data_IF_820010251485
#
_entry.id   IF_820010251485
#
_cell.length_a   1.000
_cell.length_b   1.000
_cell.length_c   1.000
_cell.angle_alpha   90.00
_cell.angle_beta   90.00
_cell.angle_gamma   90.00
#
_symmetry.space_group_name_H-M   'P 1'
#
loop_
_entity.id
_entity.type
_entity.pdbx_description
1 polymer ?
#
# COMPACT_ATOMS: atom_id res chain seq x y z
N UNK A 1 26.85 -21.57 -10.10
CA UNK A 1 26.96 -20.54 -9.29
C UNK A 1 26.99 -19.50 -9.85
N UNK A 2 27.26 -19.02 -10.96
CA UNK A 2 26.82 -17.69 -11.58
C UNK A 2 25.29 -16.90 -11.09
N UNK A 3 24.11 -18.06 -12.10
CA UNK A 3 22.68 -18.13 -11.53
C UNK A 3 22.47 -17.48 -10.26
N UNK A 4 22.65 -18.00 -9.70
CA UNK A 4 22.58 -17.70 -8.71
C UNK A 4 22.95 -16.29 -7.72
N UNK A 5 24.29 -15.95 -8.73
CA UNK A 5 24.75 -14.58 -8.27
C UNK A 5 24.36 -13.60 -8.63
N UNK A 6 23.49 -13.94 -10.26
CA UNK A 6 22.78 -12.87 -10.77
C UNK A 6 21.50 -12.71 -10.21
N UNK A 7 20.73 -14.15 -9.78
CA UNK A 7 19.54 -13.52 -8.73
C UNK A 7 20.12 -13.04 -7.23
N UNK A 8 21.11 -13.57 -6.75
CA UNK A 8 21.19 -12.44 -5.35
C UNK A 8 21.38 -11.00 -5.79
N UNK A 9 22.36 -10.24 -6.81
CA UNK A 9 22.24 -9.30 -7.34
C UNK A 9 21.24 -8.34 -7.63
N UNK A 10 20.09 -9.08 -8.44
CA UNK A 10 18.95 -8.26 -8.64
C UNK A 10 17.85 -8.45 -7.80
N UNK A 11 18.23 -9.07 -7.01
CA UNK A 11 17.48 -9.45 -5.20
C UNK A 11 18.33 -7.59 -4.34
N UNK A 12 19.44 -8.05 -4.18
CA UNK A 12 20.49 -6.82 -3.58
C UNK A 12 20.20 -5.23 -4.48
N UNK A 13 20.20 -5.23 -5.65
CA UNK A 13 19.52 -3.79 -6.61
C UNK A 13 18.35 -3.43 -6.20
N UNK A 14 17.77 -3.86 -5.55
CA UNK A 14 16.25 -3.36 -4.96
C UNK A 14 16.09 -2.31 -3.75
N UNK A 15 17.07 -2.70 -3.16
CA UNK A 15 17.55 -2.13 -2.21
C UNK A 15 19.04 -1.32 -2.06
N UNK A 16 20.31 -1.52 -2.76
CA UNK A 16 21.69 -1.31 -2.79
C UNK A 16 22.02 -0.52 -4.24
N UNK A 17 22.51 0.49 -3.85
CA UNK A 17 23.61 1.57 -5.61
C UNK A 17 24.03 0.36 -5.83
N UNK A 18 23.87 0.08 -7.02
CA UNK A 18 24.63 -0.55 -8.08
C UNK A 18 26.31 -0.71 -7.74
N UNK A 19 26.74 0.76 -7.34
CA UNK A 19 27.88 1.32 -7.43
C UNK A 19 28.34 0.56 -5.65
N UNK A 20 27.63 0.29 -4.82
CA UNK A 20 27.71 -0.21 -3.44
C UNK A 20 28.49 -1.24 -3.28
N UNK A 21 30.04 -1.21 -2.64
CA UNK A 21 31.32 -1.81 -2.42
C UNK A 21 30.83 -3.28 -1.41
N UNK A 22 30.28 -4.31 -2.10
CA UNK A 22 30.75 -5.20 -1.24
C UNK A 22 31.43 -6.26 -1.15
N UNK A 23 31.93 -7.01 -0.16
CA UNK A 23 33.14 -7.98 -0.40
C UNK A 23 32.61 -9.58 -0.45
N UNK A 24 32.95 -10.53 -1.24
CA UNK A 24 33.35 -11.57 -1.49
C UNK A 24 34.65 -12.41 -0.87
N UNK A 25 33.76 -13.77 -0.21
CA UNK A 25 34.99 -14.14 0.32
C UNK A 25 34.74 -15.51 0.51
N UNK A 26 36.14 -15.88 -0.15
CA UNK A 26 36.23 -17.13 -0.25
C UNK A 26 36.71 -18.06 0.74
N UNK A 27 36.71 -19.26 1.13
CA UNK A 27 37.09 -20.10 2.21
C UNK A 27 37.90 -19.51 4.29
N UNK A 28 36.98 -18.50 3.70
CA UNK A 28 36.84 -18.03 5.45
C UNK A 28 37.61 -19.14 6.46
N UNK A 29 38.42 -17.65 7.30
CA UNK A 29 39.11 -19.10 8.76
C UNK A 29 39.83 -20.28 8.05
N UNK A 30 40.63 -20.14 6.28
CA UNK A 30 41.24 -21.48 6.23
C UNK A 30 42.46 -21.10 5.89
N UNK A 31 43.91 -21.58 5.28
CA UNK A 31 44.82 -21.20 4.25
C UNK A 31 44.62 -20.32 3.36
N UNK A 32 43.46 -20.69 2.37
CA UNK A 32 42.88 -20.29 0.96
C UNK A 32 42.15 -19.21 1.26
N UNK A 33 41.86 -18.93 2.06
CA UNK A 33 41.25 -17.08 2.72
C UNK A 33 41.17 -16.39 1.56
N UNK A 34 40.17 -16.11 0.62
CA UNK A 34 40.41 -14.66 -0.02
C UNK A 34 39.22 -13.82 0.21
N UNK A 35 39.63 -12.15 0.29
CA UNK A 35 38.67 -11.76 0.55
C UNK A 35 38.88 -10.54 -0.54
N UNK A 36 37.95 -10.03 -1.96
CA UNK A 36 37.56 -9.02 -2.74
C UNK A 36 36.51 -8.44 -2.29
N UNK A 37 36.48 -6.71 -2.92
CA UNK A 37 35.94 -5.75 -2.69
C UNK A 37 35.38 -5.49 -4.15
N UNK A 38 34.12 -5.77 -4.68
CA UNK A 38 33.90 -4.85 -5.82
C UNK A 38 32.39 -4.52 -5.53
N UNK A 39 32.34 -3.12 -6.88
CA UNK A 39 30.65 -3.02 -6.57
C UNK A 39 29.42 -4.21 -6.77
N UNK A 40 28.55 -3.82 -6.18
CA UNK A 40 27.03 -5.05 -5.97
C UNK A 40 26.72 -5.28 -7.76
N UNK A 41 27.09 -4.58 -8.50
CA UNK A 41 26.68 -4.98 -9.94
C UNK A 41 27.49 -5.85 -10.56
N UNK A 42 28.68 -6.52 -10.20
CA UNK A 42 29.57 -6.73 -10.59
C UNK A 42 29.76 -8.36 -9.92
N UNK A 43 29.27 -8.80 -8.97
CA UNK A 43 28.90 -10.04 -8.51
C UNK A 43 28.90 -11.29 -9.26
N UNK A 44 28.61 -11.35 -10.42
CA UNK A 44 27.75 -12.22 -11.15
C UNK A 44 28.41 -12.51 -12.53
N UNK A 45 29.48 -11.38 -12.69
CA UNK A 45 30.59 -11.43 -13.45
C UNK A 45 31.80 -12.18 -13.24
N UNK A 46 32.00 -12.57 -11.89
CA UNK A 46 32.85 -13.44 -11.54
C UNK A 46 31.95 -15.26 -11.90
N UNK A 47 33.89 -16.00 -11.90
CA UNK A 47 33.84 -17.41 -12.89
C UNK A 47 34.34 -18.19 -11.57
N UNK A 48 34.84 -17.78 -10.48
CA UNK A 48 35.33 -18.19 -9.37
C UNK A 48 34.74 -18.26 -7.88
N UNK A 49 33.52 -18.35 -8.21
CA UNK A 49 32.61 -18.44 -6.97
C UNK A 49 32.11 -20.15 -6.78
N UNK A 50 32.30 -20.56 -5.89
CA UNK A 50 32.28 -22.08 -5.21
C UNK A 50 31.42 -21.90 -3.88
N UNK A 51 31.36 -23.32 -3.13
CA UNK A 51 30.42 -23.77 -2.29
C UNK A 51 31.06 -22.62 -1.23
N UNK A 52 32.18 -22.63 -0.70
CA UNK A 52 32.98 -21.63 0.14
C UNK A 52 33.01 -20.37 -0.12
N UNK A 53 32.03 -19.36 -0.85
CA UNK A 53 31.63 -17.81 -1.23
C UNK A 53 30.58 -17.52 -0.36
N UNK A 54 31.21 -16.56 0.59
CA UNK A 54 30.35 -16.06 1.27
C UNK A 54 30.47 -14.37 1.16
N UNK A 55 29.17 -13.48 0.55
CA UNK A 55 28.91 -12.52 0.41
C UNK A 55 28.62 -11.33 1.72
N UNK A 56 29.55 -10.49 2.07
CA UNK A 56 29.36 -9.62 2.75
C UNK A 56 28.79 -8.44 2.68
N UNK A 57 27.80 -7.83 2.67
CA UNK A 57 26.80 -6.68 2.43
C UNK A 57 27.24 -6.11 3.17
N UNK A 58 27.85 -4.31 3.70
CA UNK A 58 27.98 -3.90 4.68
C UNK A 58 26.57 -2.75 4.46
N UNK A 59 26.19 -2.29 5.72
CA UNK A 59 25.01 -1.42 5.87
C UNK A 59 25.37 -0.34 4.81
N UNK A 60 24.49 0.11 3.94
CA UNK A 60 24.04 1.61 3.74
C UNK A 60 24.66 2.81 4.83
N UNK A 61 25.35 3.69 4.40
CA UNK A 61 25.69 4.62 5.56
C UNK A 61 24.96 5.39 5.75
N UNK A 62 23.75 5.90 5.60
CA UNK A 62 22.45 6.46 5.95
C UNK A 62 21.69 6.25 6.87
N UNK A 63 21.45 6.38 7.88
CA UNK A 63 20.12 5.87 8.83
C UNK A 63 18.75 6.22 8.03
N UNK A 64 18.52 4.64 7.03
CA UNK A 64 17.32 4.69 6.06
C UNK A 64 16.68 3.53 6.20
N UNK A 65 17.19 2.21 6.82
CA UNK A 65 16.14 1.33 7.01
C UNK A 65 15.11 1.24 8.28
N UNK A 66 14.45 0.89 7.23
CA UNK A 66 12.58 1.31 8.08
C UNK A 66 12.85 0.64 9.64
N UNK A 67 13.72 0.11 10.29
CA UNK A 67 13.43 0.04 12.00
C UNK A 67 14.21 1.35 12.18
N UNK A 68 15.33 2.02 12.07
CA UNK A 68 15.84 3.32 12.37
C UNK A 68 14.83 4.36 12.11
N UNK A 69 14.21 4.06 11.20
CA UNK A 69 12.86 5.45 10.82
C UNK A 69 11.50 4.75 11.98
N UNK A 70 11.64 3.52 12.60
CA UNK A 70 10.46 3.84 13.15
C UNK A 70 11.33 4.25 14.78
N UNK A 71 12.23 4.22 14.98
CA UNK A 71 12.91 4.28 16.28
C UNK A 71 12.91 5.96 16.33
N UNK A 72 13.12 6.57 15.33
CA UNK A 72 13.07 8.05 15.02
C UNK A 72 11.66 8.46 15.80
N UNK A 73 10.66 7.85 14.47
CA UNK A 73 9.43 8.33 15.55
C UNK A 73 9.01 7.75 16.65
N UNK A 74 9.62 6.97 17.18
CA UNK A 74 9.16 6.24 18.28
C UNK A 74 9.97 7.33 19.54
N UNK A 75 11.15 7.75 19.30
CA UNK A 75 11.62 9.13 19.96
C UNK A 75 10.92 10.53 19.99
N UNK A 76 10.32 10.73 18.75
CA UNK A 76 9.71 11.85 18.39
C UNK A 76 8.50 12.24 19.64
N UNK A 77 7.87 10.39 19.50
CA UNK A 77 6.72 10.64 20.29
C UNK A 77 6.87 10.34 22.21
N UNK A 78 8.54 9.93 22.53
CA UNK A 78 8.92 10.22 23.71
C UNK A 78 8.61 11.10 24.24
N UNK A 79 8.53 11.16 26.27
CA UNK A 79 8.75 12.55 27.01
C UNK A 79 9.03 12.98 26.37
N UNK A 80 10.80 13.56 26.39
CA UNK A 80 11.82 14.44 25.53
C UNK A 80 11.45 14.50 24.73
N UNK A 81 10.98 14.35 23.61
CA UNK A 81 10.58 14.05 22.20
C UNK A 81 9.63 15.57 22.12
N UNK A 82 9.23 15.34 20.76
CA UNK A 82 8.08 16.92 19.86
C UNK A 82 6.92 16.51 20.69
N UNK A 83 6.67 17.80 21.37
CA UNK A 83 5.55 18.22 22.13
C UNK A 83 3.92 17.70 21.16
N UNK A 84 4.23 18.38 20.20
CA UNK A 84 3.03 18.03 18.82
C UNK A 84 3.05 16.91 18.26
N UNK A 85 4.13 15.70 18.21
CA UNK A 85 3.98 14.29 18.00
C UNK A 85 3.29 13.60 18.80
N UNK A 86 3.75 14.10 20.13
CA UNK A 86 3.16 13.09 21.29
C UNK A 86 1.76 13.69 21.58
N UNK A 87 0.87 14.84 21.48
CA UNK A 87 -0.01 14.92 21.46
C UNK A 87 -1.33 14.66 20.45
N UNK A 88 -0.32 13.95 19.43
CA UNK A 88 -1.29 13.20 18.24
C UNK A 88 -2.32 12.44 18.24
N UNK A 89 -3.50 11.50 18.31
CA UNK A 89 -4.25 10.90 17.90
C UNK A 89 -4.60 9.75 16.91
N UNK A 90 -4.91 9.03 16.80
CA UNK A 90 -5.34 8.44 15.29
C UNK A 90 -6.24 9.52 14.56
N UNK A 91 -7.74 10.12 15.33
CA UNK A 91 -8.03 11.18 15.26
C UNK A 91 -7.87 12.56 14.61
N UNK A 92 -6.89 12.87 15.33
CA UNK A 92 -5.83 14.12 14.57
C UNK A 92 -5.22 14.08 13.77
N UNK A 93 -4.48 12.51 13.33
CA UNK A 93 -3.89 12.13 11.90
C UNK A 93 -4.30 11.88 11.03
N UNK A 94 -5.74 11.74 11.13
CA UNK A 94 -6.84 11.25 10.01
C UNK A 94 -6.74 12.46 8.51
N UNK A 95 -6.78 13.96 9.23
CA UNK A 95 -6.52 14.83 7.61
C UNK A 95 -5.15 14.82 6.95
N UNK A 96 -4.56 14.73 7.82
CA UNK A 96 -2.90 14.55 7.22
C UNK A 96 -2.72 13.32 6.25
N UNK A 97 -3.37 12.15 6.63
CA UNK A 97 -3.13 10.93 5.86
C UNK A 97 -3.92 10.99 4.38
N UNK A 98 -5.03 11.89 4.68
CA UNK A 98 -5.67 12.39 3.29
C UNK A 98 -4.76 13.77 2.35
N UNK A 99 -4.37 14.52 3.14
CA UNK A 99 -3.11 15.31 2.62
C UNK A 99 -2.19 14.62 2.07
N UNK A 100 -1.12 13.76 2.50
CA UNK A 100 -0.28 12.97 1.76
C UNK A 100 -0.66 12.26 0.86
N UNK A 101 -1.63 11.52 1.05
CA UNK A 101 -2.40 10.55 -0.47
C UNK A 101 -3.04 11.70 -1.55
N UNK A 102 -3.04 12.84 -1.36
CA UNK A 102 -3.52 13.52 -2.82
C UNK A 102 -1.92 14.25 -3.20
N UNK A 103 -1.08 14.45 -2.49
CA UNK A 103 0.19 15.12 -3.19
C UNK A 103 0.92 13.74 -3.49
N UNK A 104 0.72 12.37 -3.02
CA UNK A 104 1.14 11.20 -3.79
C UNK A 104 0.30 11.38 -5.47
N UNK A 105 -1.15 11.80 -5.49
CA UNK A 105 -1.60 11.66 -6.23
C UNK A 105 -1.28 12.57 -7.41
N UNK A 106 -0.87 13.95 -6.90
CA UNK A 106 -0.35 15.01 -7.76
C UNK A 106 0.98 14.66 -8.22
N UNK A 107 1.92 13.98 -7.65
CA UNK A 107 3.37 13.72 -7.86
C UNK A 107 2.58 12.61 -8.92
N UNK A 108 1.82 11.70 -9.19
CA UNK A 108 1.95 10.73 -9.74
C UNK A 108 1.55 11.51 -11.37
N UNK A 109 0.77 12.59 -11.19
CA UNK A 109 0.15 13.17 -12.09
C UNK A 109 0.99 14.14 -13.44
N UNK A 110 1.71 14.46 -12.46
CA UNK A 110 3.15 15.45 -13.07
C UNK A 110 4.35 14.48 -13.47
N UNK A 111 3.82 12.57 -13.21
CA UNK A 111 5.25 11.58 -13.69
C UNK A 111 6.64 11.96 -13.10
N UNK A 112 6.33 12.64 -11.82
CA UNK A 112 7.52 13.43 -11.58
C UNK A 112 8.14 12.09 -10.07
N UNK A 113 9.24 11.56 -10.41
CA UNK A 113 9.83 10.34 -9.57
C UNK A 113 10.33 10.92 -8.48
N UNK A 114 11.14 12.08 -8.13
CA UNK A 114 11.60 12.96 -7.50
C UNK A 114 10.59 12.85 -6.06
N UNK A 115 9.54 13.62 -6.46
CA UNK A 115 8.36 14.26 -5.80
C UNK A 115 7.94 12.97 -5.15
N UNK A 116 7.55 11.88 -6.01
CA UNK A 116 7.07 10.36 -5.91
C UNK A 116 7.65 9.87 -4.54
N UNK A 117 8.91 10.19 -4.72
CA UNK A 117 9.55 9.41 -3.56
C UNK A 117 9.48 10.16 -2.14
N UNK A 118 9.52 11.27 -2.25
CA UNK A 118 9.04 12.14 -1.11
C UNK A 118 8.00 11.78 -0.34
N UNK A 119 6.45 12.32 -1.35
CA UNK A 119 5.02 11.94 -0.93
C UNK A 119 5.01 10.39 -0.72
N UNK A 120 5.53 9.73 -1.19
CA UNK A 120 5.65 8.16 -0.43
C UNK A 120 6.11 7.88 0.99
N UNK A 121 7.01 8.80 1.09
CA UNK A 121 7.76 9.03 2.36
C UNK A 121 7.16 9.44 3.72
N UNK A 122 6.19 10.36 2.99
CA UNK A 122 5.52 10.90 4.21
C UNK A 122 4.12 10.28 4.24
N UNK A 123 3.91 9.49 3.00
CA UNK A 123 2.84 8.74 3.75
C UNK A 123 3.23 7.83 4.13
N UNK A 124 4.20 7.37 3.67
CA UNK A 124 4.66 6.15 5.32
C UNK A 124 4.74 6.40 6.47
N UNK A 125 5.50 7.62 6.86
CA UNK A 125 5.31 8.87 7.90
C UNK A 125 4.20 8.34 8.84
N UNK A 126 2.78 8.95 8.13
CA UNK A 126 1.67 8.52 8.58
C UNK A 126 1.31 7.11 9.33
N UNK A 127 1.88 6.20 7.93
CA UNK A 127 1.32 5.02 8.78
C UNK A 127 2.37 4.29 10.01
N UNK A 128 3.79 4.76 10.01
CA UNK A 128 4.70 4.45 11.14
C UNK A 128 4.06 5.11 12.71
N UNK A 129 3.34 6.42 12.14
CA UNK A 129 2.65 7.30 13.45
C UNK A 129 1.11 7.03 14.32
N UNK A 130 0.82 6.50 13.47
CA UNK A 130 -0.39 5.73 13.79
C UNK A 130 0.32 4.34 14.51
N UNK A 131 1.05 3.72 13.50
CA UNK A 131 1.27 1.85 14.49
C UNK A 131 2.32 2.59 15.57
N UNK A 132 3.05 3.77 16.12
CA UNK A 132 3.09 4.16 16.74
C UNK A 132 2.80 4.61 18.46
N UNK A 133 1.58 5.10 18.14
CA UNK A 133 0.35 5.89 18.55
C UNK A 133 -0.34 4.35 18.96
N UNK A 134 -0.80 3.38 18.15
CA UNK A 134 -1.31 2.05 18.87
C UNK A 134 -0.04 0.94 19.70
N UNK A 135 0.71 1.29 19.80
CA UNK A 135 1.97 0.81 20.21
C UNK A 135 1.76 1.50 21.75
N UNK A 136 1.81 2.65 22.07
CA UNK A 136 1.97 3.66 22.96
C UNK A 136 0.37 3.29 23.81
N UNK A 137 -0.15 2.60 23.51
CA UNK A 137 -1.99 2.18 23.24
C UNK A 137 -2.10 0.72 23.72
N UNK A 138 -1.07 0.11 23.67
CA UNK A 138 -0.98 -1.22 23.37
C UNK A 138 -2.07 -1.98 22.78
N UNK A 139 -2.47 -1.70 21.50
CA UNK A 139 -3.35 -2.39 20.68
C UNK A 139 -2.67 -3.29 19.96
N UNK A 140 -2.02 -2.27 18.78
CA UNK A 140 -1.20 -3.24 18.36
C UNK A 140 0.08 -3.12 17.24
N UNK A 141 0.90 -3.54 16.95
CA UNK A 141 2.61 -3.30 16.27
C UNK A 141 2.64 -3.21 14.88
N UNK A 142 3.84 -3.04 14.39
CA UNK A 142 4.21 -2.80 12.85
C UNK A 142 3.89 -4.09 12.50
N UNK A 143 4.48 -5.31 13.16
CA UNK A 143 4.50 -6.69 13.05
C UNK A 143 2.90 -7.26 12.34
N UNK A 144 2.20 -6.53 13.29
CA UNK A 144 0.83 -7.34 12.92
C UNK A 144 0.36 -6.62 11.61
N UNK A 145 0.33 -5.23 11.39
CA UNK A 145 0.21 -4.36 10.31
C UNK A 145 0.58 -5.49 9.27
N UNK A 146 2.18 -5.47 8.79
CA UNK A 146 2.52 -5.63 7.97
C UNK A 146 2.17 -7.72 7.92
N UNK A 147 1.74 -8.67 8.99
CA UNK A 147 1.28 -9.98 8.63
C UNK A 147 0.09 -9.68 8.04
N UNK A 148 -0.98 -8.59 8.71
CA UNK A 148 -2.23 -8.67 7.84
C UNK A 148 -2.19 -8.31 6.42
N UNK A 149 -0.92 -7.46 5.94
CA UNK A 149 -1.34 -7.13 4.63
C UNK A 149 -0.67 -8.36 3.71
N UNK A 150 0.32 -8.67 4.62
CA UNK A 150 1.13 -9.96 3.61
C UNK A 150 -0.01 -11.50 3.50
N UNK A 151 -0.49 -11.67 4.48
CA UNK A 151 -1.55 -12.76 4.73
C UNK A 151 -2.37 -12.68 3.36
N UNK A 152 -2.99 -11.69 3.55
CA UNK A 152 -4.08 -10.71 2.66
C UNK A 152 -3.63 -11.26 1.54
N UNK A 153 -2.28 -10.81 1.06
CA UNK A 153 -2.10 -10.81 -0.72
C UNK A 153 -1.67 -12.31 -0.68
N UNK A 154 -1.11 -12.86 -0.09
CA UNK A 154 -0.91 -14.00 -0.43
C UNK A 154 -2.07 -15.10 -0.28
N UNK A 155 -3.00 -15.35 0.37
CA UNK A 155 -4.48 -15.55 0.33
C UNK A 155 -5.31 -15.24 -0.98
N UNK A 156 -5.40 -13.71 -1.65
CA UNK A 156 -5.76 -13.57 -2.71
C UNK A 156 -4.92 -13.81 -4.06
N UNK A 157 -3.59 -13.90 -3.54
CA UNK A 157 -3.06 -14.74 -5.35
C UNK A 157 -2.59 -16.29 -5.04
N UNK A 158 -3.97 -17.04 -5.24
CA UNK A 158 -3.33 -18.20 -4.91
C UNK A 158 -2.88 -18.99 -6.12
N UNK A 159 -2.98 -18.22 -7.63
CA UNK A 159 -2.16 -18.39 -8.31
C UNK A 159 -0.77 -17.63 -8.52
N UNK A 160 -0.10 -17.53 -7.84
CA UNK A 160 0.86 -16.57 -7.36
C UNK A 160 2.05 -17.70 -6.30
N UNK A 161 0.93 -18.04 -5.26
CA UNK A 161 1.76 -18.73 -4.06
C UNK A 161 0.79 -19.94 -3.65
N UNK A 162 0.18 -20.29 -4.94
CA UNK A 162 -0.61 -21.66 -4.38
C UNK A 162 -0.55 -22.53 -6.15
N UNK A 163 -1.50 -23.23 -6.35
CA UNK A 163 -1.50 -24.46 -7.26
C UNK A 163 -3.20 -23.82 -8.46
N UNK A 164 -3.57 -22.50 -7.90
CA UNK A 164 -4.63 -22.06 -8.91
C UNK A 164 -3.92 -21.33 -10.14
N UNK A 165 -4.33 -22.20 -11.39
CA UNK A 165 -4.29 -21.32 -12.69
C UNK A 165 -5.29 -20.43 -12.90
N UNK A 166 -4.59 -19.91 -13.55
CA UNK A 166 -5.08 -18.53 -14.47
C UNK A 166 -4.49 -17.94 -15.49
N UNK A 167 -5.47 -18.08 -17.00
CA UNK A 167 -5.05 -17.88 -18.05
C UNK A 167 -5.15 -16.42 -18.31
N UNK A 168 -5.83 -15.15 -17.80
CA UNK A 168 -5.41 -14.10 -17.98
C UNK A 168 -5.86 -13.02 -16.91
N UNK A 169 -5.64 -12.23 -16.80
CA UNK A 169 -6.27 -10.93 -16.17
C UNK A 169 -7.74 -10.79 -15.60
N UNK A 170 -8.55 -11.07 -16.91
CA UNK A 170 -10.12 -11.49 -16.08
C UNK A 170 -10.27 -12.75 -15.08
N UNK A 171 -9.51 -14.27 -15.73
CA UNK A 171 -9.49 -14.96 -14.92
C UNK A 171 -9.14 -14.46 -13.09
N UNK A 172 -8.28 -13.89 -13.23
CA UNK A 172 -7.73 -12.94 -11.72
C UNK A 172 -8.18 -12.56 -11.54
N UNK A 173 -9.08 -11.15 -12.06
CA UNK A 173 -10.18 -10.79 -10.87
C UNK A 173 -10.99 -11.33 -10.86
N UNK A 174 -12.01 -12.21 -11.28
CA UNK A 174 -12.98 -13.23 -11.25
C UNK A 174 -12.55 -14.10 -10.19
N UNK A 175 -11.51 -14.46 -9.77
CA UNK A 175 -10.97 -15.18 -8.67
C UNK A 175 -11.15 -14.09 -7.39
N UNK A 176 -10.32 -13.03 -7.67
CA UNK A 176 -10.30 -12.26 -6.99
C UNK A 176 -11.59 -12.13 -6.19
N UNK A 177 -12.73 -12.24 -6.73
CA UNK A 177 -14.03 -11.65 -6.22
C UNK A 177 -14.75 -12.32 -5.34
N UNK A 178 -14.32 -13.48 -5.84
CA UNK A 178 -14.84 -15.17 -5.03
C UNK A 178 -13.84 -15.08 -3.89
N UNK A 179 -12.44 -14.45 -3.91
CA UNK A 179 -12.22 -14.53 -2.51
C UNK A 179 -12.24 -13.84 -1.68
N UNK A 180 -12.65 -12.49 -2.20
CA UNK A 180 -13.35 -10.83 -1.44
C UNK A 180 -14.67 -11.48 -0.88
N UNK A 181 -15.52 -12.09 -1.27
CA UNK A 181 -16.81 -12.58 -0.97
C UNK A 181 -16.56 -13.46 -0.07
N UNK A 182 -15.87 -14.61 0.42
CA UNK A 182 -15.25 -15.32 1.07
C UNK A 182 -14.87 -15.19 2.16
N UNK A 183 -13.92 -14.40 2.12
CA UNK A 183 -13.36 -13.34 3.37
C UNK A 183 -13.99 -13.16 3.97
N UNK A 184 -15.31 -12.17 3.35
CA UNK A 184 -16.42 -11.23 4.05
C UNK A 184 -17.33 -12.05 4.79
N UNK A 185 -17.76 -13.50 4.23
CA UNK A 185 -17.77 -14.42 5.48
C UNK A 185 -17.46 -15.22 6.45
N UNK A 186 -16.40 -15.25 6.16
CA UNK A 186 -15.25 -15.89 7.67
C UNK A 186 -14.96 -15.01 8.65
N UNK A 187 -15.08 -13.70 8.33
CA UNK A 187 -14.86 -12.47 9.23
C UNK A 187 -15.58 -12.14 9.88
N UNK A 188 -16.99 -12.45 9.56
CA UNK A 188 -18.32 -12.27 10.34
C UNK A 188 -18.92 -10.92 9.47
N UNK A 189 -18.37 -10.71 8.53
CA UNK A 189 -18.41 -9.41 7.91
C UNK A 189 -20.08 -9.69 6.73
N UNK A 190 -20.24 -10.98 6.29
CA UNK A 190 -21.20 -11.16 5.38
C UNK A 190 -22.26 -10.71 5.71
N UNK A 191 -22.54 -11.20 7.65
CA UNK A 191 -23.86 -11.09 8.28
C UNK A 191 -23.66 -9.29 8.68
N UNK A 192 -22.87 -9.00 8.29
CA UNK A 192 -22.79 -6.84 8.94
C UNK A 192 -22.77 -6.63 7.46
N UNK A 193 -22.88 -7.36 6.11
CA UNK A 193 -22.98 -6.20 5.09
C UNK A 193 -24.75 -6.97 4.51
N UNK A 194 -25.40 -6.36 4.83
CA UNK A 194 -26.90 -7.05 4.65
C UNK A 194 -27.38 -6.59 3.12
N UNK A 195 -26.63 -5.32 2.51
CA UNK A 195 -26.80 -4.76 1.59
C UNK A 195 -25.53 -4.77 0.41
N UNK A 196 -26.08 -5.03 -0.72
CA UNK A 196 -25.33 -5.04 -2.00
C UNK A 196 -24.51 -3.75 -1.76
N UNK A 197 -25.03 -2.58 -1.55
CA UNK A 197 -23.68 -1.19 -1.48
C UNK A 197 -23.04 -1.28 -0.65
N UNK A 198 -22.69 -2.20 0.70
CA UNK A 198 -22.26 -1.75 2.09
C UNK A 198 -20.55 -2.35 1.46
N UNK A 199 -19.94 -1.01 1.95
CA UNK A 199 -18.36 -1.27 2.17
C UNK A 199 -17.43 0.19 1.26
N UNK A 200 -19.03 0.74 0.77
CA UNK A 200 -18.24 2.01 0.97
C UNK A 200 -18.20 3.21 1.71
N UNK A 201 -16.71 3.63 1.78
CA UNK A 201 -16.34 4.49 3.42
C UNK A 201 -17.26 5.23 3.23
N UNK A 202 -17.67 5.82 4.08
CA UNK A 202 -18.95 7.10 4.31
C UNK A 202 -17.64 7.81 4.60
N UNK A 203 -16.56 8.02 4.25
CA UNK A 203 -15.69 9.15 4.77
C UNK A 203 -14.86 9.65 3.54
N UNK A 204 -15.26 9.47 2.48
CA UNK A 204 -15.08 9.79 1.12
C UNK A 204 -15.89 10.97 0.43
N UNK A 205 -14.79 11.71 -0.43
CA UNK A 205 -15.88 12.61 -0.68
C UNK A 205 -16.88 12.72 -1.84
N UNK A 206 -18.00 13.57 -1.71
CA UNK A 206 -19.42 13.10 -2.23
C UNK A 206 -19.22 12.50 -3.06
N UNK A 207 -18.36 12.86 -4.29
CA UNK A 207 -18.18 11.97 -5.42
C UNK A 207 -17.82 10.90 -6.10
N UNK A 208 -16.42 10.59 -4.96
CA UNK A 208 -15.88 9.35 -5.22
C UNK A 208 -16.83 8.95 -3.77
N UNK A 209 -17.29 8.72 -3.09
CA UNK A 209 -19.12 8.07 -2.89
C UNK A 209 -19.90 7.97 -3.38
N UNK A 210 -20.87 8.81 -4.19
CA UNK A 210 -21.62 8.40 -5.28
C UNK A 210 -20.81 7.11 -6.50
N UNK A 211 -19.84 7.96 -7.02
CA UNK A 211 -19.07 6.64 -8.10
C UNK A 211 -18.90 5.72 -7.36
N UNK A 212 -18.85 5.24 -5.98
CA UNK A 212 -17.93 4.51 -5.50
C UNK A 212 -19.67 3.03 -5.00
N UNK A 213 -20.50 3.94 -4.57
CA UNK A 213 -22.14 3.11 -4.88
C UNK A 213 -23.03 3.01 -6.47
N UNK A 214 -22.04 4.18 -7.27
CA UNK A 214 -22.95 3.08 -8.69
C UNK A 214 -22.17 2.51 -9.09
N UNK A 215 -20.98 2.34 -8.86
CA UNK A 215 -20.34 0.95 -9.53
C UNK A 215 -20.71 -0.33 -8.68
N UNK A 216 -21.20 -0.02 -7.20
CA UNK A 216 -21.66 -1.47 -6.62
C UNK A 216 -23.05 -1.63 -7.12
N UNK A 217 -23.89 -0.84 -7.21
CA UNK A 217 -25.35 -1.16 -8.10
C UNK A 217 -25.28 -1.64 -9.07
N UNK A 218 -23.75 -1.17 -10.19
CA UNK A 218 -23.83 -1.95 -11.04
C UNK A 218 -23.58 -3.14 -10.85
N UNK A 219 -22.42 -3.57 -10.27
CA UNK A 219 -21.85 -5.06 -10.19
C UNK A 219 -23.64 -6.01 -9.52
N UNK A 220 -24.71 -5.58 -8.67
CA UNK A 220 -25.95 -5.99 -8.49
C UNK A 220 -26.65 -5.72 -9.66
N UNK A 221 -25.76 -5.88 -11.01
CA UNK A 221 -26.92 -5.21 -12.26
C UNK A 221 -28.25 -4.27 -12.16
N UNK A 222 -27.78 -3.19 -11.18
CA UNK A 222 -28.47 -2.00 -11.18
C UNK A 222 -28.06 -0.69 -11.55
N UNK A 223 -28.13 -1.13 -12.89
CA UNK A 223 -27.46 0.29 -13.85
C UNK A 223 -28.11 0.74 -14.72
N UNK A 224 -27.90 1.79 -15.24
CA UNK A 224 -28.79 2.41 -16.53
C UNK A 224 -28.67 2.12 -17.85
N UNK A 225 -29.73 1.50 -18.73
CA UNK A 225 -29.54 1.15 -19.76
C UNK A 225 -28.78 1.44 -21.01
N UNK A 226 -28.59 2.36 -20.76
CA UNK A 226 -28.50 3.46 -21.37
C UNK A 226 -28.23 4.78 -21.19
N UNK A 227 -27.22 6.15 -22.30
CA UNK A 227 -26.65 7.18 -21.79
C UNK A 227 -27.94 7.87 -21.47
N UNK A 228 -28.91 7.93 -22.53
CA UNK A 228 -29.85 8.91 -22.71
C UNK A 228 -30.96 8.89 -21.33
N UNK A 229 -31.04 8.22 -20.54
CA UNK A 229 -31.52 7.42 -19.50
C UNK A 229 -30.97 8.25 -18.36
N UNK A 230 -29.67 8.65 -18.59
CA UNK A 230 -28.65 8.88 -17.59
C UNK A 230 -29.63 10.40 -17.59
N UNK A 231 -29.18 11.01 -18.95
CA UNK A 231 -28.87 12.47 -19.54
C UNK A 231 -30.42 12.66 -18.92
N UNK A 232 -31.79 12.02 -18.91
CA UNK A 232 -32.83 12.57 -18.45
C UNK A 232 -33.11 12.10 -17.50
N UNK A 233 -32.66 11.43 -16.53
CA UNK A 233 -32.22 11.63 -15.25
C UNK A 233 -31.81 12.98 -14.52
N UNK A 234 -30.21 13.24 -15.07
CA UNK A 234 -30.05 14.76 -14.78
C UNK A 234 -30.86 15.69 -15.12
N UNK A 235 -31.67 15.79 -15.97
CA UNK A 235 -32.64 16.68 -16.82
C UNK A 235 -33.98 17.04 -15.59
N UNK A 236 -34.12 15.87 -15.51
CA UNK A 236 -35.24 15.74 -14.53
C UNK A 236 -35.16 16.20 -12.59
N UNK A 237 -33.97 16.07 -12.53
CA UNK A 237 -32.83 16.60 -10.66
C UNK A 237 -33.12 18.20 -11.35
N UNK A 238 -32.70 18.38 -12.05
CA UNK A 238 -32.74 20.20 -12.28
C UNK A 238 -33.65 20.90 -12.67
N UNK A 239 -34.96 20.21 -13.13
CA UNK A 239 -36.20 20.66 -12.89
C UNK A 239 -36.88 20.61 -11.01
N UNK A 240 -36.35 19.42 -10.81
CA UNK A 240 -37.13 19.09 -9.18
C UNK A 240 -36.45 20.24 -8.74
N UNK A 241 -35.17 20.40 -8.42
CA UNK A 241 -34.30 21.88 -7.97
C UNK A 241 -34.91 23.18 -8.12
N UNK A 242 -35.55 23.23 -9.12
CA UNK A 242 -36.23 24.61 -9.51
C UNK A 242 -37.12 24.74 -9.11
N UNK A 243 -38.03 23.39 -8.97
CA UNK A 243 -39.52 23.78 -8.67
C UNK A 243 -39.82 23.74 -7.35
N UNK A 244 -38.53 23.46 -6.23
CA UNK A 244 -38.61 23.16 -5.13
C UNK A 244 -38.49 24.98 -4.43
N UNK A 245 -39.49 25.76 -3.24
CA UNK A 245 -39.37 26.35 -2.79
C UNK A 245 -39.09 26.33 -1.04
N UNK A 246 -38.79 25.43 -0.70
CA UNK A 246 -38.28 25.47 0.91
C UNK A 246 -37.03 25.01 0.27
N UNK A 247 -36.21 25.59 1.39
CA UNK A 247 -34.52 25.16 1.42
C UNK A 247 -34.11 23.89 1.84
N UNK A 248 -34.68 23.04 2.81
CA UNK A 248 -34.14 21.69 3.27
C UNK A 248 -34.77 20.63 2.32
N UNK A 249 -35.72 20.84 1.28
CA UNK A 249 -36.28 19.73 0.32
C UNK A 249 -35.21 20.07 -0.52
N UNK A 250 -35.30 21.89 -0.90
CA UNK A 250 -34.03 22.12 -2.12
C UNK A 250 -32.85 21.31 -1.97
N UNK A 251 -32.14 21.31 -0.50
CA UNK A 251 -30.79 20.75 0.00
C UNK A 251 -31.06 19.36 -0.26
N UNK A 252 -32.13 18.58 -0.27
CA UNK A 252 -32.39 16.98 -0.46
C UNK A 252 -32.38 17.15 -2.05
N UNK A 253 -33.31 17.71 -2.64
CA UNK A 253 -33.03 17.56 -4.43
C UNK A 253 -31.63 17.90 -4.79
N UNK A 254 -30.69 18.72 -4.04
CA UNK A 254 -29.91 18.92 -4.49
C UNK A 254 -28.64 17.61 -4.33
N UNK A 255 -29.09 16.76 -3.47
CA UNK A 255 -28.24 15.89 -3.24
C UNK A 255 -28.51 14.70 -3.74
N UNK A 256 -29.89 14.30 -4.57
CA UNK A 256 -30.05 13.44 -5.46
C UNK A 256 -29.45 13.44 -6.57
#
# INVERSE_FOLDING_TARGET
MRAVASDVKLTLLNQYPPDHEVAVLHAAGTADQRVLRLPLAEIDRRDDLAHLTTLFVPPLPQTGGFNAFQETVAHLRAPEGCPWDREQTHQSLRKYLLEETYEVLEALDADDPDALAEELGDLLLQIVLHTQIAVDTEEFRMPDVIAHIDAKLKRRHPHVFGEVKVSDAEDVKRNWQVIKQAEAAENGKADKRPSALDGVPRGLPALAEAEALGHKAAQANFDWRSVENVIAKVAEEVREIQSVVDEAQREAEFGD
#
